data_IF_943287411552
#
_entry.id   IF_943287411552
#
_cell.length_a   1.000
_cell.length_b   1.000
_cell.length_c   1.000
_cell.angle_alpha   90.00
_cell.angle_beta   90.00
_cell.angle_gamma   90.00
#
_symmetry.space_group_name_H-M   'P 1'
#
loop_
_entity.id
_entity.type
_entity.pdbx_description
1 polymer ?
#
# COMPACT_ATOMS: atom_id res chain seq x y z
N UNK A 1 -7.78 10.10 2.20
CA UNK A 1 -8.06 11.55 1.88
C UNK A 1 -7.32 12.46 1.51
N UNK A 2 -6.84 13.18 0.80
CA UNK A 2 -5.77 14.12 0.39
C UNK A 2 -6.10 15.26 0.69
N UNK A 3 -5.06 15.41 1.70
CA UNK A 3 -5.09 17.61 2.53
C UNK A 3 -3.84 18.40 1.47
N UNK A 4 -4.50 19.66 1.32
CA UNK A 4 -3.76 20.44 0.91
C UNK A 4 -2.68 21.12 1.67
N UNK A 5 -1.77 21.24 1.88
CA UNK A 5 -1.26 22.35 2.25
C UNK A 5 0.17 23.23 1.72
N UNK A 6 0.11 24.42 2.63
CA UNK A 6 0.23 25.71 1.85
C UNK A 6 2.39 25.64 2.33
N UNK A 7 3.18 26.12 2.01
CA UNK A 7 4.54 26.51 2.09
C UNK A 7 4.94 25.78 3.75
N UNK A 8 4.47 27.05 4.63
CA UNK A 8 4.73 26.61 5.91
C UNK A 8 4.51 25.54 6.37
N UNK A 9 2.91 25.06 6.50
CA UNK A 9 2.12 23.87 7.02
C UNK A 9 3.36 22.49 6.17
N UNK A 10 3.65 22.68 5.29
CA UNK A 10 4.61 21.61 4.41
C UNK A 10 6.36 21.19 5.33
N UNK A 11 6.68 23.13 6.02
CA UNK A 11 7.74 23.11 6.55
C UNK A 11 7.65 21.97 7.95
N UNK A 12 6.80 22.50 8.67
CA UNK A 12 6.33 21.78 9.80
C UNK A 12 5.47 20.04 9.88
N UNK A 13 4.87 20.08 8.87
CA UNK A 13 4.86 18.50 8.73
C UNK A 13 6.08 17.73 8.14
N UNK A 14 7.26 18.10 7.73
CA UNK A 14 8.51 17.64 7.34
C UNK A 14 9.49 17.68 8.53
N UNK A 15 9.02 18.36 9.64
CA UNK A 15 9.81 18.58 10.73
C UNK A 15 9.17 17.34 11.77
N UNK A 16 7.72 17.07 11.35
CA UNK A 16 7.05 15.83 11.92
C UNK A 16 7.42 14.76 11.27
N UNK A 17 7.56 14.79 10.12
CA UNK A 17 8.27 13.57 10.07
C UNK A 17 9.59 12.84 10.53
N UNK A 18 10.60 14.05 10.33
CA UNK A 18 11.75 14.40 10.84
C UNK A 18 11.47 13.79 11.84
N UNK A 19 11.17 14.20 12.89
CA UNK A 19 11.52 13.80 14.32
C UNK A 19 10.65 12.46 14.61
N UNK A 20 10.00 12.35 13.74
CA UNK A 20 9.04 10.59 13.95
C UNK A 20 10.15 9.35 13.27
N UNK A 21 10.67 9.96 12.44
CA UNK A 21 12.03 9.26 11.96
C UNK A 21 13.13 9.09 12.42
N UNK A 22 13.67 10.21 13.83
CA UNK A 22 14.91 10.29 14.29
C UNK A 22 14.24 9.26 15.84
N UNK A 23 13.34 9.27 16.29
CA UNK A 23 12.63 8.91 17.00
C UNK A 23 12.89 7.16 17.07
N UNK A 24 12.22 7.00 15.96
CA UNK A 24 11.96 5.54 15.57
C UNK A 24 13.66 4.99 15.66
N UNK A 25 14.27 5.80 14.82
CA UNK A 25 15.94 4.95 14.37
C UNK A 25 16.99 4.69 15.70
N UNK A 26 16.79 5.85 16.38
CA UNK A 26 16.99 5.81 18.02
C UNK A 26 16.31 4.61 18.38
N UNK A 27 14.94 4.23 18.90
CA UNK A 27 14.63 3.50 19.18
C UNK A 27 14.98 1.74 18.88
N UNK A 28 15.36 2.10 17.29
CA UNK A 28 16.22 0.75 17.00
C UNK A 28 17.14 0.39 17.10
N UNK A 29 18.17 1.50 17.38
CA UNK A 29 19.35 1.38 17.78
C UNK A 29 19.58 1.08 18.87
N UNK A 30 18.93 1.23 20.35
CA UNK A 30 18.88 0.59 21.39
C UNK A 30 18.38 -0.94 21.31
N UNK A 31 17.22 -1.25 20.76
CA UNK A 31 16.61 -2.39 20.28
C UNK A 31 17.27 -3.35 20.22
N UNK A 32 18.72 -2.94 18.93
CA UNK A 32 19.23 -3.82 18.44
C UNK A 32 20.43 -4.60 19.15
N UNK A 33 20.68 -3.26 20.40
CA UNK A 33 22.19 -4.39 21.57
C UNK A 33 21.23 -5.53 21.82
N UNK A 34 20.23 -6.03 22.29
CA UNK A 34 19.64 -6.65 22.40
C UNK A 34 19.19 -6.76 24.04
N UNK A 35 19.95 -6.09 24.68
CA UNK A 35 20.30 -5.57 26.18
C UNK A 35 19.07 -5.35 26.67
N UNK A 36 17.54 -4.05 25.88
CA UNK A 36 16.63 -3.64 26.09
C UNK A 36 15.68 -4.88 25.91
N UNK A 37 15.14 -4.91 26.31
CA UNK A 37 13.12 -5.75 25.84
C UNK A 37 12.11 -4.83 25.20
N UNK A 38 11.70 -5.36 24.03
CA UNK A 38 11.13 -4.39 23.20
C UNK A 38 9.67 -4.07 24.24
N UNK A 39 9.82 -3.19 24.74
CA UNK A 39 8.67 -2.77 25.34
C UNK A 39 8.60 -1.39 25.65
N UNK A 40 7.38 -0.70 24.74
CA UNK A 40 7.31 0.64 24.91
C UNK A 40 7.18 1.23 26.24
N UNK A 41 6.46 0.79 26.89
CA UNK A 41 5.51 1.17 28.53
C UNK A 41 7.19 1.59 28.72
N UNK A 42 8.01 0.83 29.11
CA UNK A 42 9.15 0.73 30.06
C UNK A 42 10.57 1.47 29.62
N UNK A 43 10.75 1.47 28.08
CA UNK A 43 11.58 3.00 27.25
C UNK A 43 11.57 4.21 27.21
N UNK A 44 9.89 4.36 27.19
CA UNK A 44 9.30 5.63 26.20
C UNK A 44 9.91 6.54 27.40
N UNK A 45 9.59 6.63 28.76
CA UNK A 45 10.22 7.86 29.11
C UNK A 45 11.54 8.02 29.19
N UNK A 46 12.54 7.23 29.46
CA UNK A 46 13.55 7.29 29.29
C UNK A 46 14.07 7.92 27.59
N UNK A 47 13.86 7.49 26.44
CA UNK A 47 14.06 7.86 25.35
C UNK A 47 12.91 9.22 25.32
N UNK A 48 11.89 9.79 25.48
CA UNK A 48 11.59 10.98 25.54
C UNK A 48 12.44 11.87 26.43
N UNK A 49 12.77 11.72 27.36
CA UNK A 49 13.47 12.61 28.22
C UNK A 49 14.96 13.10 27.19
N UNK A 50 15.70 12.30 26.69
CA UNK A 50 16.68 12.02 26.41
C UNK A 50 16.34 12.36 24.69
N UNK A 51 15.51 13.45 24.53
CA UNK A 51 15.43 13.99 23.02
C UNK A 51 16.20 15.27 22.81
N UNK A 52 16.57 15.42 21.76
CA UNK A 52 17.29 17.15 21.91
C UNK A 52 16.04 18.14 21.53
N UNK A 53 16.48 19.36 22.20
CA UNK A 53 15.51 20.43 22.35
C UNK A 53 14.90 20.52 20.83
N UNK A 54 15.10 20.66 19.75
CA UNK A 54 14.36 20.53 18.77
C UNK A 54 13.57 19.75 18.48
N UNK A 55 13.15 18.46 18.91
CA UNK A 55 12.11 17.48 19.38
C UNK A 55 10.82 18.03 20.04
N UNK A 56 11.06 19.01 20.98
CA UNK A 56 10.17 19.90 21.63
C UNK A 56 8.85 20.55 21.29
N UNK A 57 9.46 20.98 20.12
CA UNK A 57 8.30 21.81 18.77
C UNK A 57 6.62 20.79 18.99
N UNK A 58 7.51 19.39 18.10
CA UNK A 58 6.92 18.42 17.44
C UNK A 58 5.93 17.65 18.85
N UNK A 59 4.23 17.51 18.62
CA UNK A 59 3.52 16.72 19.33
C UNK A 59 4.22 15.67 19.76
N UNK A 60 4.02 15.51 21.63
CA UNK A 60 4.12 14.29 22.16
C UNK A 60 3.76 13.08 21.49
N UNK A 61 2.55 12.40 20.89
CA UNK A 61 1.97 11.47 20.47
C UNK A 61 2.34 11.44 19.34
N UNK A 62 3.30 12.18 18.83
CA UNK A 62 3.67 11.67 17.74
C UNK A 62 5.50 11.17 17.82
N UNK A 63 5.93 11.67 18.45
CA UNK A 63 7.23 10.59 19.23
C UNK A 63 7.10 9.98 20.28
N UNK A 64 5.96 9.92 21.31
CA UNK A 64 5.69 8.67 22.06
C UNK A 64 5.35 7.23 20.71
N UNK A 65 4.25 7.25 19.88
CA UNK A 65 3.86 6.26 18.88
C UNK A 65 5.17 6.15 17.75
N UNK A 66 6.10 7.02 17.64
CA UNK A 66 7.45 6.55 16.89
C UNK A 66 8.18 5.38 17.49
N UNK A 67 8.14 5.40 18.80
CA UNK A 67 8.77 4.53 19.88
C UNK A 67 8.09 3.55 19.82
N UNK A 68 6.78 3.26 20.06
CA UNK A 68 6.06 1.92 19.80
C UNK A 68 5.82 1.35 18.27
N UNK A 69 5.69 2.36 17.54
CA UNK A 69 5.74 1.77 15.85
C UNK A 69 7.63 0.80 16.18
N UNK A 70 8.59 1.08 16.70
CA UNK A 70 9.84 0.34 16.23
C UNK A 70 9.83 -0.94 17.81
N UNK A 71 9.23 -0.54 18.51
CA UNK A 71 8.97 -2.07 19.32
C UNK A 71 8.23 -3.29 18.80
N UNK A 72 7.12 -2.44 17.96
CA UNK A 72 6.28 -3.26 17.51
C UNK A 72 7.38 -3.84 16.14
N UNK A 73 7.61 -3.26 15.70
CA UNK A 73 8.42 -3.88 14.51
C UNK A 73 9.73 -4.89 14.70
N UNK A 74 10.31 -4.68 15.81
CA UNK A 74 11.58 -5.32 16.47
C UNK A 74 10.23 -6.38 16.93
N UNK A 75 9.71 -6.64 17.43
CA UNK A 75 8.72 -8.29 18.33
C UNK A 75 8.49 -8.30 16.79
N UNK A 76 7.62 -7.88 16.24
CA UNK A 76 7.39 -8.70 14.87
C UNK A 76 8.23 -9.84 14.02
N UNK A 77 9.53 -9.30 14.39
CA UNK A 77 10.72 -9.15 13.54
C UNK A 77 11.16 -10.39 14.22
N UNK A 78 11.03 -10.56 15.40
CA UNK A 78 11.03 -11.55 15.99
C UNK A 78 10.36 -12.64 16.27
N UNK A 79 9.12 -12.52 16.19
CA UNK A 79 8.13 -13.21 15.71
C UNK A 79 8.22 -14.08 14.75
N UNK A 80 8.56 -13.45 13.20
CA UNK A 80 8.54 -13.79 12.18
C UNK A 80 9.80 -14.90 12.28
N UNK A 81 10.74 -14.54 12.46
CA UNK A 81 12.41 -15.20 12.90
C UNK A 81 11.52 -16.56 13.54
N UNK A 82 10.86 -16.60 14.89
CA UNK A 82 10.57 -18.04 15.50
C UNK A 82 9.30 -18.84 14.54
N UNK A 83 8.73 -18.08 13.47
CA UNK A 83 8.05 -18.83 12.52
C UNK A 83 8.86 -19.62 11.29
N UNK A 84 10.21 -18.59 10.66
CA UNK A 84 10.26 -19.23 9.76
C UNK A 84 11.84 -19.50 9.53
N UNK A 85 12.52 -18.97 11.04
CA UNK A 85 14.06 -19.59 10.85
C UNK A 85 14.45 -18.16 10.60
N UNK A 86 14.24 -17.08 9.26
CA UNK A 86 14.52 -16.45 8.44
C UNK A 86 15.15 -15.25 9.11
N UNK A 87 16.19 -14.37 9.39
CA UNK A 87 16.66 -13.25 10.02
C UNK A 87 15.81 -12.44 9.12
N UNK A 88 15.21 -11.67 10.12
CA UNK A 88 14.01 -10.16 9.28
C UNK A 88 15.01 -9.08 10.43
N UNK A 89 16.29 -8.47 9.96
CA UNK A 89 16.22 -7.46 10.25
C UNK A 89 15.53 -6.23 10.75
N UNK A 90 14.97 -4.93 11.57
CA UNK A 90 14.32 -4.19 10.99
C UNK A 90 15.05 -2.98 10.70
N UNK A 91 14.81 -2.47 9.75
CA UNK A 91 15.99 -0.85 8.82
C UNK A 91 15.65 0.14 9.57
N UNK A 92 16.15 1.26 9.93
CA UNK A 92 16.51 2.78 9.78
C UNK A 92 15.52 2.70 8.54
N UNK A 93 14.11 4.10 9.10
CA UNK A 93 13.42 4.94 8.35
C UNK A 93 14.83 6.01 7.55
N UNK A 94 14.14 6.25 6.06
CA UNK A 94 15.35 6.78 5.59
C UNK A 94 14.34 8.54 5.30
N UNK A 95 14.99 9.14 5.35
CA UNK A 95 14.82 10.41 4.18
C UNK A 95 14.10 10.81 2.93
N UNK A 96 14.95 9.78 2.56
CA UNK A 96 14.83 9.09 1.06
C UNK A 96 13.55 8.59 0.30
N UNK A 97 13.49 7.99 1.10
CA UNK A 97 11.95 7.44 1.24
C UNK A 97 11.22 8.23 0.61
N UNK A 98 10.52 7.18 -0.46
CA UNK A 98 9.31 8.37 -1.04
C UNK A 98 8.00 8.22 -0.39
N UNK A 99 7.69 7.41 1.01
CA UNK A 99 6.76 7.35 1.56
C UNK A 99 7.19 8.20 3.42
N UNK A 100 6.65 8.57 3.65
CA UNK A 100 6.85 8.91 5.06
C UNK A 100 5.57 8.98 6.00
N UNK A 101 5.93 8.79 7.09
CA UNK A 101 4.49 9.03 7.89
C UNK A 101 5.13 9.08 9.16
N UNK A 102 3.44 10.04 10.18
CA UNK A 102 4.20 10.16 11.58
C UNK A 102 2.26 9.76 12.07
N UNK A 103 2.27 9.59 13.18
CA UNK A 103 0.82 8.86 14.16
C UNK A 103 -0.04 10.25 14.35
N UNK A 104 -1.26 10.80 13.66
CA UNK A 104 -2.25 11.41 14.21
C UNK A 104 -3.24 10.95 15.74
N UNK A 105 -3.17 11.04 16.57
CA UNK A 105 -4.63 10.96 17.48
C UNK A 105 -5.91 11.22 17.00
N UNK A 106 -6.80 10.57 17.06
CA UNK A 106 -8.47 11.22 16.36
C UNK A 106 -8.48 12.54 17.21
N UNK A 107 -8.58 12.62 18.51
CA UNK A 107 -8.53 13.73 18.75
C UNK A 107 -8.00 15.17 18.58
N UNK A 108 -6.85 15.08 17.69
CA UNK A 108 -6.10 16.04 17.20
C UNK A 108 -6.64 16.20 15.50
N UNK A 109 -7.73 15.07 15.10
CA UNK A 109 -8.77 15.57 14.10
C UNK A 109 -9.81 15.99 13.92
N UNK A 110 -10.26 17.12 13.37
CA UNK A 110 -11.38 17.90 13.52
C UNK A 110 -11.72 18.86 11.67
N UNK A 111 -12.80 18.84 11.51
CA UNK A 111 -13.50 19.42 10.39
C UNK A 111 -12.33 20.87 9.99
N UNK A 112 -12.10 21.30 10.97
CA UNK A 112 -10.91 22.23 10.75
C UNK A 112 -9.25 21.99 10.24
N UNK A 113 -9.23 20.97 10.23
CA UNK A 113 -7.51 20.14 10.38
C UNK A 113 -7.43 19.40 11.13
N UNK A 114 -5.85 18.99 10.93
CA UNK A 114 -5.16 18.10 11.81
C UNK A 114 -4.00 19.31 12.88
N UNK A 115 -4.42 18.86 14.22
CA UNK A 115 -3.79 19.97 15.08
C UNK A 115 -3.73 21.40 15.09
N UNK A 116 -4.95 21.88 14.38
CA UNK A 116 -5.35 23.04 13.44
C UNK A 116 -4.70 24.00 14.80
N UNK A 117 -4.23 24.45 15.71
CA UNK A 117 -3.67 25.30 16.82
C UNK A 117 -2.17 25.40 16.27
N UNK A 118 -1.51 23.67 16.01
CA UNK A 118 0.09 24.01 15.45
C UNK A 118 0.19 23.96 14.00
N UNK A 119 -0.71 23.53 13.09
CA UNK A 119 -0.90 23.49 11.89
C UNK A 119 -1.68 24.53 11.14
N UNK A 120 -2.16 25.06 11.97
CA UNK A 120 -3.36 26.51 11.36
C UNK A 120 -4.74 25.05 10.59
N UNK A 121 -5.43 25.77 10.49
CA UNK A 121 -6.68 25.35 9.32
C UNK A 121 -6.63 24.75 8.01
N UNK A 122 -6.78 23.90 7.61
CA UNK A 122 -6.84 22.75 6.46
C UNK A 122 -7.85 22.23 5.86
N UNK A 123 -7.56 22.31 4.04
CA UNK A 123 -8.97 21.40 3.37
C UNK A 123 -8.56 20.34 3.40
N UNK A 124 -9.37 19.58 3.34
CA UNK A 124 -9.64 18.15 3.15
C UNK A 124 -10.23 18.15 2.03
N UNK A 125 -9.88 17.27 1.21
CA UNK A 125 -10.50 16.46 -0.12
C UNK A 125 -11.88 15.89 -0.38
N UNK A 126 -12.30 15.65 0.70
CA UNK A 126 -13.19 14.65 1.22
C UNK A 126 -13.63 15.06 2.65
N UNK A 127 -14.71 14.92 2.84
CA UNK A 127 -15.29 14.72 4.19
C UNK A 127 -14.98 13.97 5.18
N UNK A 128 -14.75 14.24 6.74
CA UNK A 128 -14.00 13.39 7.59
C UNK A 128 -15.27 12.15 8.01
N UNK A 129 -15.54 10.80 7.91
CA UNK A 129 -15.97 9.85 8.11
C UNK A 129 -16.33 9.70 9.66
N UNK A 130 -17.55 9.82 10.05
CA UNK A 130 -17.94 9.29 11.27
C UNK A 130 -17.41 8.18 12.17
N UNK A 131 -17.28 8.02 13.31
CA UNK A 131 -16.67 7.16 14.18
C UNK A 131 -15.29 6.56 13.99
N UNK A 132 -14.32 7.99 13.31
CA UNK A 132 -13.04 8.21 13.11
C UNK A 132 -11.87 7.43 14.48
N UNK A 133 -11.21 6.64 13.61
CA UNK A 133 -10.10 5.83 14.78
C UNK A 133 -8.98 6.92 14.64
N UNK A 134 -7.90 6.81 15.62
CA UNK A 134 -6.57 7.36 15.18
C UNK A 134 -5.62 7.14 13.88
N UNK A 135 -5.07 8.04 13.29
CA UNK A 135 -4.92 8.41 11.90
C UNK A 135 -3.54 8.55 11.81
N UNK A 136 -3.35 8.51 10.53
CA UNK A 136 -1.79 8.59 10.16
C UNK A 136 -1.66 9.59 9.15
N UNK A 137 -0.99 10.62 9.19
CA UNK A 137 -0.43 11.64 8.25
C UNK A 137 0.45 10.98 7.43
N UNK A 138 0.65 10.77 5.91
CA UNK A 138 1.30 10.26 5.00
C UNK A 138 1.56 11.26 3.69
N UNK A 139 2.69 11.28 3.55
CA UNK A 139 3.46 11.93 2.21
C UNK A 139 3.99 10.66 1.56
N UNK A 140 3.03 10.43 0.14
CA UNK A 140 3.67 9.74 -0.65
C UNK A 140 3.89 10.28 -2.07
N UNK A 141 5.35 10.65 -2.53
CA UNK A 141 5.89 10.88 -3.96
C UNK A 141 5.61 12.55 -4.03
N UNK A 142 5.60 13.60 -2.87
CA UNK A 142 5.41 14.63 -2.71
C UNK A 142 3.53 14.88 -1.85
N UNK A 143 2.69 14.06 -2.74
CA UNK A 143 1.23 14.47 -2.31
C UNK A 143 0.92 14.07 -0.58
N UNK A 144 -0.21 14.53 0.06
CA UNK A 144 -0.25 14.46 1.61
C UNK A 144 -1.31 13.89 1.49
N UNK A 145 -1.71 12.75 2.61
CA UNK A 145 -2.84 12.52 2.98
C UNK A 145 -2.94 11.85 4.13
N UNK A 146 -4.09 12.03 5.06
CA UNK A 146 -4.88 11.29 5.99
C UNK A 146 -5.16 10.29 5.64
N UNK A 147 -4.82 9.29 6.46
CA UNK A 147 -5.25 7.47 6.32
C UNK A 147 -6.06 7.86 7.99
N UNK A 148 -7.51 8.08 7.62
CA UNK A 148 -8.49 7.85 8.17
C UNK A 148 -9.24 6.58 8.56
N UNK A 149 -8.70 5.80 9.50
CA UNK A 149 -9.44 4.39 9.77
C UNK A 149 -10.82 4.55 10.52
N UNK A 150 -11.90 4.15 10.17
CA UNK A 150 -13.20 4.64 10.82
C UNK A 150 -14.50 2.83 10.64
N UNK A 151 -14.87 2.85 11.78
CA UNK A 151 -15.28 2.15 12.03
C UNK A 151 -16.84 1.99 11.62
N UNK A 152 -17.33 0.71 10.76
CA UNK A 152 -18.55 0.71 9.67
C UNK A 152 -19.18 -0.53 10.07
N UNK A 153 -20.60 -0.28 10.72
CA UNK A 153 -21.48 -0.95 10.90
C UNK A 153 -21.16 -2.40 9.56
N UNK A 154 -21.31 -3.56 9.04
CA UNK A 154 -21.39 -4.63 7.98
C UNK A 154 -22.67 -4.57 8.01
N UNK A 155 -23.62 -4.00 6.58
CA UNK A 155 -24.82 -4.71 6.43
C UNK A 155 -24.40 -6.19 5.65
N UNK A 156 -25.26 -7.31 6.15
CA UNK A 156 -25.47 -8.45 5.66
C UNK A 156 -25.85 -8.42 4.61
N UNK A 157 -25.78 -8.49 3.13
CA UNK A 157 -26.67 -9.08 1.68
C UNK A 157 -26.83 -10.24 2.08
N UNK A 158 -27.71 -10.17 1.33
CA UNK A 158 -28.27 -11.59 1.23
C UNK A 158 -27.73 -11.92 -0.13
N UNK A 159 -27.39 -13.33 -0.13
CA UNK A 159 -26.41 -14.35 -0.76
C UNK A 159 -27.54 -15.04 -1.24
N UNK A 160 -28.16 -14.41 -2.87
CA UNK A 160 -28.60 -15.41 -3.83
C UNK A 160 -27.77 -16.75 -4.78
N UNK A 161 -26.26 -16.56 -4.30
CA UNK A 161 -25.33 -17.76 -4.69
C UNK A 161 -24.73 -17.78 -5.91
N UNK A 162 -25.06 -16.66 -6.57
CA UNK A 162 -24.09 -16.41 -7.44
C UNK A 162 -22.63 -16.39 -7.79
N UNK A 163 -22.01 -17.27 -8.44
CA UNK A 163 -20.50 -17.33 -8.82
C UNK A 163 -20.21 -16.52 -9.55
N UNK A 164 -18.58 -16.53 -9.16
CA UNK A 164 -17.66 -16.07 -10.41
C UNK A 164 -16.44 -16.58 -10.00
N UNK A 165 -16.07 -17.09 -11.42
CA UNK A 165 -14.57 -17.65 -11.27
C UNK A 165 -13.40 -16.20 -11.82
N UNK A 166 -12.48 -16.08 -11.13
CA UNK A 166 -11.69 -14.56 -11.70
C UNK A 166 -10.38 -15.26 -12.32
N UNK A 167 -9.89 -14.86 -13.27
CA UNK A 167 -8.72 -15.22 -14.09
C UNK A 167 -7.38 -14.17 -14.09
N UNK A 168 -6.49 -13.48 -12.82
CA UNK A 168 -5.73 -12.44 -13.26
C UNK A 168 -4.73 -12.90 -14.65
N UNK A 169 -4.81 -11.68 -15.26
CA UNK A 169 -3.54 -12.05 -16.74
C UNK A 169 -2.85 -10.87 -16.92
N UNK A 170 -1.83 -10.76 -17.42
CA UNK A 170 -0.60 -10.06 -17.51
C UNK A 170 -1.26 -9.00 -19.21
N UNK A 171 -2.09 -9.53 -19.85
CA UNK A 171 -2.54 -8.73 -21.74
C UNK A 171 -3.33 -7.88 -20.51
N UNK A 172 -4.83 -8.94 -19.94
CA UNK A 172 -5.77 -8.13 -19.51
C UNK A 172 -5.88 -8.15 -17.77
N UNK A 173 -6.13 -7.21 -17.09
CA UNK A 173 -5.74 -7.23 -16.22
C UNK A 173 -6.72 -8.20 -15.34
N UNK A 174 -7.82 -8.61 -15.87
CA UNK A 174 -8.77 -9.56 -15.34
C UNK A 174 -9.86 -10.48 -16.18
N UNK A 175 -10.07 -11.95 -16.05
CA UNK A 175 -10.96 -12.13 -16.95
C UNK A 175 -12.09 -12.78 -15.62
N UNK A 176 -13.15 -12.65 -16.21
CA UNK A 176 -14.09 -13.33 -15.14
C UNK A 176 -15.08 -14.38 -15.66
N UNK A 177 -15.69 -15.30 -15.21
CA UNK A 177 -16.34 -16.14 -15.83
C UNK A 177 -17.40 -16.69 -14.54
N UNK A 178 -18.80 -16.90 -15.19
CA UNK A 178 -19.68 -17.22 -14.64
C UNK A 178 -20.67 -17.83 -15.19
N UNK A 179 -21.62 -18.33 -14.91
CA UNK A 179 -23.14 -19.12 -15.57
C UNK A 179 -23.63 -18.81 -16.67
N UNK A 180 -23.57 -16.86 -16.37
CA UNK A 180 -24.89 -16.35 -16.73
C UNK A 180 -23.84 -15.00 -17.58
N UNK A 181 -22.64 -14.76 -17.52
CA UNK A 181 -21.93 -14.00 -17.94
C UNK A 181 -20.30 -14.17 -17.88
N UNK A 182 -19.49 -13.73 -19.32
CA UNK A 182 -18.24 -13.87 -19.50
C UNK A 182 -17.51 -12.64 -19.62
N UNK A 183 -16.42 -11.67 -19.25
CA UNK A 183 -16.02 -10.44 -19.65
C UNK A 183 -14.61 -10.07 -19.05
N UNK A 184 -13.89 -9.47 -19.33
CA UNK A 184 -12.46 -8.76 -19.39
C UNK A 184 -12.88 -7.90 -19.24
N UNK A 185 -11.80 -7.36 -17.55
CA UNK A 185 -11.86 -6.12 -16.98
C UNK A 185 -10.15 -5.91 -17.54
N UNK A 186 -10.14 -4.39 -18.22
CA UNK A 186 -8.83 -3.40 -18.07
C UNK A 186 -8.40 -4.47 -19.26
N UNK A 187 -9.01 -4.79 -20.72
CA UNK A 187 -9.08 -5.09 -21.68
C UNK A 187 -8.34 -3.36 -22.71
N UNK A 188 -7.40 -3.31 -23.14
CA UNK A 188 -6.56 -2.87 -23.67
C UNK A 188 -5.38 -1.45 -22.79
N UNK A 189 -6.12 -1.36 -21.45
CA UNK A 189 -5.20 -0.27 -20.61
C UNK A 189 -3.82 -0.57 -20.39
N UNK A 190 -3.51 -1.97 -20.85
CA UNK A 190 -2.27 -2.72 -21.12
C UNK A 190 -1.23 -1.42 -21.53
N UNK A 191 -1.84 -1.43 -22.97
CA UNK A 191 -0.80 -0.28 -23.77
C UNK A 191 -0.73 0.89 -22.78
N UNK A 192 -1.43 1.59 -22.58
CA UNK A 192 -1.14 2.94 -21.81
C UNK A 192 -0.61 2.95 -21.11
N UNK A 193 -0.65 1.44 -19.82
CA UNK A 193 0.23 1.72 -18.61
C UNK A 193 1.75 1.01 -19.21
N UNK A 194 1.62 0.49 -19.90
CA UNK A 194 3.19 0.12 -20.16
C UNK A 194 3.64 1.08 -21.30
N UNK A 195 3.27 2.04 -22.11
CA UNK A 195 3.63 3.26 -22.71
C UNK A 195 4.34 4.41 -21.59
N UNK A 196 3.48 4.73 -20.58
CA UNK A 196 3.76 5.60 -19.34
C UNK A 196 4.90 4.86 -18.69
N UNK A 197 5.07 3.46 -18.23
CA UNK A 197 6.36 2.84 -17.57
C UNK A 197 7.37 3.11 -18.76
N UNK A 198 7.53 2.96 -19.77
CA UNK A 198 8.58 2.97 -21.12
C UNK A 198 8.90 4.98 -20.10
N UNK A 199 8.00 5.40 -20.64
CA UNK A 199 8.63 6.79 -20.27
C UNK A 199 9.17 7.37 -19.04
N UNK A 200 8.56 7.01 -18.18
CA UNK A 200 9.25 6.82 -16.55
C UNK A 200 10.43 6.44 -16.64
N UNK A 201 10.80 4.58 -17.31
CA UNK A 201 12.57 4.47 -17.31
C UNK A 201 13.12 5.08 -17.93
N UNK A 202 12.88 5.88 -19.38
CA UNK A 202 14.05 6.73 -20.31
C UNK A 202 14.10 8.29 -19.42
N UNK A 203 13.17 8.89 -18.70
CA UNK A 203 13.09 10.10 -17.51
C UNK A 203 13.95 9.24 -16.37
N UNK A 204 14.04 8.38 -15.92
CA UNK A 204 14.68 7.70 -14.74
C UNK A 204 16.18 7.86 -15.39
N UNK A 205 16.48 7.10 -16.28
CA UNK A 205 17.76 6.77 -17.20
C UNK A 205 18.70 8.39 -17.51
N UNK A 206 18.02 9.32 -17.93
CA UNK A 206 18.00 10.82 -17.73
C UNK A 206 18.26 11.42 -16.65
N UNK A 207 17.77 11.08 -15.89
CA UNK A 207 18.44 11.66 -14.29
C UNK A 207 19.43 11.00 -13.89
N UNK A 208 19.72 9.90 -14.03
CA UNK A 208 20.92 9.42 -13.94
C UNK A 208 22.19 9.90 -14.18
N UNK A 209 22.28 10.40 -15.35
CA UNK A 209 23.00 11.68 -16.00
C UNK A 209 22.91 12.91 -15.68
N UNK A 210 21.88 13.34 -15.15
CA UNK A 210 21.52 15.00 -14.71
C UNK A 210 22.39 15.00 -13.21
N UNK A 211 22.50 16.35 -13.77
CA UNK A 211 23.01 17.32 -11.97
C UNK A 211 22.07 18.20 -11.92
N UNK A 212 22.56 18.49 -10.67
CA UNK A 212 21.91 20.38 -10.07
C UNK A 212 20.01 20.44 -10.29
N UNK A 213 19.57 21.65 -10.58
CA UNK A 213 18.47 22.44 -10.81
C UNK A 213 17.69 21.30 -11.46
N UNK A 214 18.30 20.54 -12.73
CA UNK A 214 17.92 19.93 -13.45
C UNK A 214 17.32 18.56 -13.13
N UNK A 215 18.36 17.90 -12.32
CA UNK A 215 17.86 16.73 -11.81
C UNK A 215 16.33 16.30 -11.07
N UNK A 216 16.65 17.26 -10.18
CA UNK A 216 15.40 18.11 -9.13
C UNK A 216 14.15 18.01 -10.13
N UNK A 217 14.30 18.81 -10.94
CA UNK A 217 13.25 19.70 -11.46
C UNK A 217 12.52 17.89 -12.85
N UNK A 218 13.60 16.44 -13.47
CA UNK A 218 13.09 15.34 -13.46
C UNK A 218 12.69 14.96 -12.52
N UNK A 219 13.24 14.15 -11.27
CA UNK A 219 12.80 14.07 -10.22
C UNK A 219 11.40 14.11 -9.90
N UNK A 220 10.78 15.80 -10.31
CA UNK A 220 9.27 16.49 -9.96
C UNK A 220 8.42 15.39 -10.78
N UNK A 221 8.70 15.40 -11.95
CA UNK A 221 8.21 14.61 -13.23
C UNK A 221 7.83 13.36 -12.67
N UNK A 222 9.24 12.45 -12.96
CA UNK A 222 9.11 11.01 -12.74
C UNK A 222 8.63 10.67 -11.32
N UNK A 223 8.02 11.90 -10.26
CA UNK A 223 7.24 11.31 -9.24
C UNK A 223 5.44 11.40 -9.40
N UNK A 224 5.22 12.77 -10.28
CA UNK A 224 3.83 12.82 -11.17
C UNK A 224 3.61 11.65 -12.09
N UNK A 225 4.52 11.17 -12.30
CA UNK A 225 4.60 10.15 -13.56
C UNK A 225 4.30 8.89 -13.13
N UNK A 226 5.04 8.02 -11.57
CA UNK A 226 4.47 7.23 -10.46
C UNK A 226 2.70 7.13 -10.25
N UNK A 227 2.72 8.42 -9.92
CA UNK A 227 1.34 8.84 -9.57
C UNK A 227 0.28 8.43 -10.14
N UNK A 228 0.45 9.40 -11.34
CA UNK A 228 -0.42 8.69 -12.31
C UNK A 228 -0.80 7.26 -12.84
N UNK A 229 0.53 6.45 -13.12
CA UNK A 229 0.45 4.84 -13.23
C UNK A 229 -0.10 4.11 -12.09
N UNK A 230 -0.03 4.48 -10.42
CA UNK A 230 -0.68 4.17 -8.91
C UNK A 230 -1.89 4.50 -9.52
N UNK A 231 -2.76 5.69 -10.17
CA UNK A 231 -3.95 6.18 -9.66
C UNK A 231 -4.84 5.81 -10.59
N UNK A 232 -4.10 4.48 -12.18
CA UNK A 232 -4.47 4.20 -13.24
C UNK A 232 -4.39 2.85 -12.82
N UNK A 233 -3.74 2.07 -12.24
CA UNK A 233 -3.84 1.10 -11.22
C UNK A 233 -4.92 0.60 -10.59
N UNK A 234 -5.14 2.11 -9.40
CA UNK A 234 -6.03 2.03 -8.09
C UNK A 234 -7.67 2.03 -8.71
N UNK A 235 -7.60 2.73 -9.86
CA UNK A 235 -8.87 3.02 -10.37
C UNK A 235 -9.38 1.85 -11.44
N UNK A 236 -8.56 0.54 -11.78
CA UNK A 236 -8.80 -0.62 -12.38
C UNK A 236 -9.04 -1.84 -11.14
N UNK A 237 -8.16 -1.23 -9.86
CA UNK A 237 -8.28 -2.32 -8.84
C UNK A 237 -10.13 -1.79 -7.98
N UNK A 238 -10.28 -0.72 -7.86
CA UNK A 238 -11.32 -0.21 -7.60
C UNK A 238 -12.65 -0.69 -8.32
N UNK A 239 -13.10 -0.13 -9.86
CA UNK A 239 -14.11 -0.57 -10.18
C UNK A 239 -13.93 -1.94 -10.53
N UNK A 240 -13.04 -2.83 -10.77
CA UNK A 240 -13.41 -4.37 -10.80
C UNK A 240 -13.41 -5.03 -9.73
N UNK A 241 -13.15 -4.50 -8.34
CA UNK A 241 -13.86 -5.20 -7.04
C UNK A 241 -15.02 -4.65 -6.53
N UNK A 242 -15.06 -3.41 -7.07
CA UNK A 242 -16.98 -3.07 -6.99
C UNK A 242 -17.72 -3.78 -7.57
N UNK A 243 -17.67 -4.09 -9.35
CA UNK A 243 -18.11 -4.71 -10.02
C UNK A 243 -18.40 -6.05 -10.01
N UNK A 244 -17.41 -7.01 -9.26
CA UNK A 244 -17.54 -8.36 -8.73
C UNK A 244 -18.47 -8.12 -7.58
N UNK A 245 -18.41 -7.41 -6.45
CA UNK A 245 -18.70 -7.23 -5.35
C UNK A 245 -20.34 -7.10 -5.44
N UNK A 246 -20.56 -6.36 -6.17
CA UNK A 246 -21.78 -5.96 -6.82
C UNK A 246 -22.76 -7.05 -7.55
N UNK A 247 -22.24 -7.91 -8.52
CA UNK A 247 -23.13 -8.64 -8.93
C UNK A 247 -22.75 -9.94 -8.85
N UNK A 248 -22.06 -10.43 -7.73
CA UNK A 248 -21.58 -11.72 -7.39
C UNK A 248 -21.35 -11.98 -5.68
N UNK A 249 -21.97 -13.26 -5.13
CA UNK A 249 -21.98 -13.77 -3.95
C UNK A 249 -20.57 -14.42 -3.22
N UNK A 250 -20.41 -15.30 -4.16
CA UNK A 250 -18.88 -16.41 -3.73
C UNK A 250 -17.91 -16.45 -5.31
N UNK A 251 -17.19 -15.95 -5.11
CA UNK A 251 -16.00 -15.37 -5.64
C UNK A 251 -14.91 -16.18 -5.62
N UNK A 252 -14.82 -17.27 -6.81
CA UNK A 252 -13.42 -17.96 -6.77
C UNK A 252 -12.39 -17.27 -7.31
N UNK A 253 -11.44 -17.31 -6.38
CA UNK A 253 -10.28 -16.13 -6.77
C UNK A 253 -8.71 -17.61 -6.86
N UNK A 254 -8.16 -17.86 -8.27
CA UNK A 254 -6.67 -19.09 -8.23
C UNK A 254 -5.23 -17.88 -7.32
N UNK A 255 -5.09 -18.98 -6.83
CA UNK A 255 -3.45 -18.63 -6.22
C UNK A 255 -2.94 -17.88 -7.66
N UNK A 256 -2.56 -16.76 -7.80
CA UNK A 256 -2.03 -16.00 -8.36
C UNK A 256 -0.19 -15.75 -7.66
N UNK A 257 0.60 -17.06 -8.05
CA UNK A 257 1.68 -16.73 -7.75
C UNK A 257 3.11 -16.11 -8.79
N UNK A 258 2.32 -14.58 -8.25
CA UNK A 258 3.21 -13.50 -8.90
C UNK A 258 4.97 -13.23 -8.57
N UNK A 259 5.16 -13.74 -7.26
CA UNK A 259 6.16 -14.08 -6.69
C UNK A 259 7.78 -15.19 -7.48
N UNK A 260 6.84 -15.94 -7.87
CA UNK A 260 7.34 -17.29 -8.35
C UNK A 260 7.26 -16.80 -9.82
N UNK A 261 6.51 -16.69 -10.77
CA UNK A 261 6.54 -16.01 -12.07
C UNK A 261 7.71 -14.96 -12.16
N UNK A 262 7.77 -14.31 -11.30
CA UNK A 262 8.74 -12.89 -11.45
C UNK A 262 10.27 -13.39 -11.23
N UNK A 263 10.62 -15.03 -10.63
CA UNK A 263 12.12 -15.22 -9.96
C UNK A 263 12.84 -15.28 -11.41
N UNK A 264 13.96 -14.88 -11.31
CA UNK A 264 14.87 -14.75 -12.50
C UNK A 264 15.73 -16.03 -12.92
N UNK A 265 15.84 -16.96 -11.58
CA UNK A 265 16.27 -18.68 -12.06
C UNK A 265 15.60 -19.36 -13.28
N UNK A 266 14.10 -19.65 -12.35
CA UNK A 266 13.41 -20.62 -13.30
C UNK A 266 12.03 -19.59 -14.29
N UNK A 267 12.62 -18.64 -14.99
CA UNK A 267 11.76 -17.65 -15.28
C UNK A 267 11.27 -18.39 -16.79
N UNK A 268 10.04 -18.61 -16.98
CA UNK A 268 9.32 -18.88 -18.56
C UNK A 268 8.89 -17.72 -19.31
N UNK A 269 8.67 -16.80 -18.23
CA UNK A 269 8.13 -15.24 -19.14
C UNK A 269 9.04 -14.49 -19.11
N UNK A 270 9.19 -13.67 -20.36
CA UNK A 270 10.16 -12.50 -21.05
C UNK A 270 9.92 -11.25 -19.91
N UNK A 271 10.65 -10.57 -19.43
CA UNK A 271 11.34 -9.25 -18.48
C UNK A 271 10.17 -9.23 -18.73
N UNK A 272 9.84 -8.29 -20.08
CA UNK A 272 8.52 -7.18 -20.31
C UNK A 272 7.27 -8.00 -19.78
N UNK A 273 6.72 -9.07 -19.79
CA UNK A 273 5.66 -9.52 -19.91
C UNK A 273 5.60 -9.50 -18.04
N UNK A 274 6.66 -9.97 -17.44
CA UNK A 274 6.57 -9.86 -15.94
C UNK A 274 6.63 -8.31 -15.15
N UNK A 275 7.71 -7.58 -15.82
CA UNK A 275 7.44 -6.19 -15.69
C UNK A 275 5.59 -5.92 -15.29
N UNK A 276 4.88 -6.32 -16.80
CA UNK A 276 3.48 -5.62 -16.99
C UNK A 276 2.81 -6.56 -15.65
N UNK A 277 2.84 -7.82 -15.41
CA UNK A 277 2.45 -8.66 -14.12
C UNK A 277 2.82 -7.69 -12.83
N UNK A 278 3.82 -6.99 -12.62
CA UNK A 278 4.20 -6.92 -11.43
C UNK A 278 3.41 -5.27 -11.30
N UNK A 279 3.37 -4.38 -12.43
CA UNK A 279 2.95 -3.39 -12.47
C UNK A 279 1.19 -3.01 -12.64
N UNK A 280 0.46 -4.17 -12.80
CA UNK A 280 -0.78 -4.90 -12.24
C UNK A 280 -1.15 -4.92 -10.30
N UNK A 281 -0.26 -5.09 -9.93
CA UNK A 281 -0.31 -5.46 -8.36
C UNK A 281 -1.52 -6.46 -8.19
N UNK A 282 -1.29 -7.82 -8.15
CA UNK A 282 -2.65 -8.48 -8.86
C UNK A 282 -2.20 -8.94 -7.27
N UNK A 283 -1.55 -9.27 -6.33
CA UNK A 283 -1.56 -9.84 -4.96
C UNK A 283 -2.41 -8.41 -3.95
N UNK A 284 -2.05 -6.97 -4.26
CA UNK A 284 -2.54 -5.76 -3.39
C UNK A 284 -4.33 -5.80 -3.85
N UNK A 285 -4.14 -5.89 -5.66
CA UNK A 285 -6.02 -6.21 -5.89
C UNK A 285 -6.77 -7.68 -4.69
N UNK A 286 -5.70 -8.87 -4.86
CA UNK A 286 -6.54 -9.73 -4.31
C UNK A 286 -6.68 -8.90 -2.88
N UNK A 287 -6.09 -8.57 -1.94
CA UNK A 287 -6.23 -8.23 -0.28
C UNK A 287 -6.86 -7.00 -0.41
N UNK A 288 -7.63 -6.35 -1.75
CA UNK A 288 -8.33 -5.45 -1.49
C UNK A 288 -9.29 -5.70 -1.97
N UNK A 289 -10.22 -7.03 -2.83
CA UNK A 289 -11.05 -7.88 -2.99
C UNK A 289 -11.56 -8.38 -2.06
N UNK A 290 -10.72 -8.63 -1.18
CA UNK A 290 -11.22 -9.84 0.14
C UNK A 290 -11.76 -8.75 1.39
N UNK A 291 -10.78 -7.62 1.03
CA UNK A 291 -11.18 -6.45 2.28
C UNK A 291 -13.15 -6.06 1.02
N UNK A 292 -13.41 -5.64 0.47
CA UNK A 292 -14.40 -5.10 -0.49
C UNK A 292 -15.59 -6.10 -0.56
N UNK A 293 -15.42 -7.77 -0.31
CA UNK A 293 -16.34 -8.73 -0.22
C UNK A 293 -16.33 -8.69 1.34
N UNK A 294 -15.32 -8.62 2.38
CA UNK A 294 -15.61 -8.59 3.56
C UNK A 294 -16.96 -7.44 4.14
N UNK A 295 -16.59 -6.38 3.92
CA UNK A 295 -17.52 -5.09 4.06
C UNK A 295 -19.02 -5.67 3.57
N UNK A 296 -19.47 -6.56 2.00
CA UNK A 296 -20.26 -6.33 1.60
C UNK A 296 -21.25 -7.79 1.78
N UNK A 297 -20.19 -8.45 3.02
CA UNK A 297 -21.03 -10.02 3.24
C UNK A 297 -20.67 -10.82 2.44
N UNK A 298 -19.58 -10.21 1.28
CA UNK A 298 -19.51 -11.38 0.27
C UNK A 298 -18.64 -12.56 0.92
N UNK A 299 -18.48 -13.80 0.06
CA UNK A 299 -17.44 -14.68 -0.19
C UNK A 299 -16.50 -15.20 -0.73
N UNK A 300 -15.26 -14.76 -0.41
CA UNK A 300 -13.84 -15.11 -1.64
C UNK A 300 -13.47 -16.37 -0.79
N UNK A 301 -13.29 -17.59 -2.15
CA UNK A 301 -12.63 -18.27 -1.60
C UNK A 301 -11.00 -18.92 -2.80
N UNK A 302 -10.19 -18.96 -2.18
CA UNK A 302 -9.03 -19.01 -3.03
C UNK A 302 -8.91 -20.41 -3.27
N UNK A 303 -8.60 -20.30 -4.75
CA UNK A 303 -8.81 -21.67 -5.36
C UNK A 303 -7.27 -22.54 -5.76
N UNK A 304 -7.24 -23.23 -5.94
CA UNK A 304 -5.91 -24.31 -6.40
C UNK A 304 -5.79 -24.25 -8.07
N UNK A 305 -4.57 -23.44 -8.55
CA UNK A 305 -5.12 -23.36 -10.31
C UNK A 305 -4.25 -24.83 -10.61
N UNK A 306 -3.95 -26.05 -10.24
CA UNK A 306 -3.04 -27.10 -10.16
C UNK A 306 -3.92 -27.65 -11.70
N UNK A 307 -5.09 -27.65 -12.62
CA UNK A 307 -5.37 -27.84 -13.63
C UNK A 307 -5.66 -26.62 -14.78
N UNK A 308 -6.40 -25.58 -14.25
CA UNK A 308 -6.79 -24.33 -15.42
C UNK A 308 -6.90 -24.10 -16.67
N UNK A 309 -5.36 -23.86 -16.67
CA UNK A 309 -4.19 -23.76 -17.79
C UNK A 309 -4.26 -24.76 -18.92
N UNK A 310 -4.64 -25.84 -18.83
CA UNK A 310 -4.26 -27.02 -19.96
C UNK A 310 -5.73 -27.85 -19.98
N UNK A 311 -6.61 -27.32 -19.09
CA UNK A 311 -8.12 -28.44 -19.34
C UNK A 311 -9.07 -26.89 -20.54
N UNK A 312 -9.86 -28.13 -21.40
CA UNK A 312 -10.55 -27.46 -21.92
C UNK A 312 -12.02 -27.52 -21.34
N UNK A 313 -12.73 -26.54 -21.28
CA UNK A 313 -13.59 -25.40 -20.50
C UNK A 313 -15.16 -26.63 -20.72
N UNK A 314 -15.29 -27.22 -22.15
CA UNK A 314 -16.54 -27.99 -22.25
C UNK A 314 -16.17 -29.56 -22.46
N UNK A 315 -15.18 -30.00 -22.14
CA UNK A 315 -14.84 -31.57 -22.41
C UNK A 315 -14.21 -31.70 -20.87
N UNK A 316 -12.93 -31.34 -20.71
CA UNK A 316 -12.68 -31.51 -19.30
C UNK A 316 -10.89 -32.00 -19.68
N UNK A 317 -10.58 -32.40 -21.26
CA UNK A 317 -9.56 -32.98 -21.34
C UNK A 317 -8.44 -32.28 -21.00
N UNK A 318 -7.30 -32.42 -20.90
CA UNK A 318 -6.14 -31.90 -20.99
C UNK A 318 -5.17 -31.59 -22.56
N UNK A 319 -5.00 -29.81 -22.53
CA UNK A 319 -4.93 -30.00 -24.16
C UNK A 319 -3.05 -30.39 -23.98
N UNK A 320 -2.98 -31.45 -24.21
CA UNK A 320 -1.52 -32.23 -24.84
C UNK A 320 -0.75 -31.15 -25.76
N UNK A 321 0.21 -30.14 -25.21
CA UNK A 321 1.10 -29.86 -26.36
C UNK A 321 1.90 -30.39 -26.93
N UNK A 322 1.81 -30.11 -28.02
CA UNK A 322 2.82 -30.64 -29.13
C UNK A 322 4.32 -29.54 -28.79
#
# INVERSE_FOLDING_TARGET
MRIFLNAEQRSIVRQWFGVSRYVFNKTVKILQNGEVKANWKAIKTGILNDLPEWCKAVPYQIKSIAIKDACTAVREAKKKYKKTKQINRVRFRSRKNPVQSCYIPKSAVSDKGIYHTKLGELTFAESLPDNICDCRLTSTNGDYYLVVPHKVTNVKAENQGRVVALDPGVRTFLTFFSETSVGKIGNGDFSQIQRLCQHLDNLISKISKAKGGQKRRMRKASRRMVIRIQNLVNEIHHKAARFIVDNFDVILLPTFETSQMSRKSDRKLRSKTVRNMLSFAHYRFKEFLKHKAQESGKMVIDVCEAYTSKTVSWTGGAARSY
#
